data_IF_021669059255
#
_entry.id   IF_021669059255
#
_cell.length_a   1.000
_cell.length_b   1.000
_cell.length_c   1.000
_cell.angle_alpha   90.00
_cell.angle_beta   90.00
_cell.angle_gamma   90.00
#
_symmetry.space_group_name_H-M   'P 1'
#
loop_
_entity.id
_entity.type
_entity.pdbx_description
1 polymer ?
#
# COMPACT_ATOMS: atom_id res chain seq x y z
N UNK A 1 -0.34 -25.92 -5.10
CA UNK A 1 0.98 -25.74 -3.79
C UNK A 1 0.89 -24.19 -3.89
N UNK A 2 0.44 -23.29 -2.46
CA UNK A 2 0.84 -21.93 -2.22
C UNK A 2 1.88 -21.36 -1.61
N UNK A 3 2.29 -20.19 -1.88
CA UNK A 3 3.18 -19.64 -1.07
C UNK A 3 2.29 -17.98 -0.64
N UNK A 4 1.87 -18.03 0.54
CA UNK A 4 1.25 -17.07 1.66
C UNK A 4 2.82 -15.77 1.33
N UNK A 5 2.21 -14.62 1.44
CA UNK A 5 3.45 -14.06 1.48
C UNK A 5 2.25 -12.82 2.00
N UNK A 6 3.19 -11.62 3.00
CA UNK A 6 3.02 -10.31 3.91
C UNK A 6 3.23 -9.27 2.48
N UNK A 7 1.89 -8.21 3.11
CA UNK A 7 2.16 -6.86 1.83
C UNK A 7 3.09 -7.17 0.93
N UNK A 8 3.56 -6.46 -0.52
CA UNK A 8 4.25 -5.90 -0.39
C UNK A 8 4.28 -4.42 -1.08
N UNK A 9 3.85 -4.01 -0.34
CA UNK A 9 3.85 -2.07 -0.06
C UNK A 9 5.06 -1.51 0.41
N UNK A 10 5.82 -0.32 0.26
CA UNK A 10 6.84 0.08 0.51
C UNK A 10 6.27 0.35 2.27
N UNK A 11 7.21 0.11 2.83
CA UNK A 11 7.57 0.70 4.69
C UNK A 11 7.52 1.63 5.10
N UNK A 12 6.35 2.58 5.62
CA UNK A 12 6.90 3.67 6.22
C UNK A 12 7.31 3.63 7.55
N UNK A 13 7.01 4.21 8.78
CA UNK A 13 7.59 4.01 9.74
C UNK A 13 7.21 2.97 10.82
N UNK A 14 8.13 2.63 11.64
CA UNK A 14 7.82 1.51 12.31
C UNK A 14 7.89 0.20 11.37
N UNK A 15 9.18 0.46 10.13
CA UNK A 15 9.56 -0.84 8.74
C UNK A 15 7.77 -1.72 8.83
N UNK A 16 6.76 -1.61 8.99
CA UNK A 16 5.61 -2.82 9.20
C UNK A 16 4.99 -3.01 8.13
N UNK A 17 4.82 -3.70 7.10
CA UNK A 17 4.28 -3.63 5.96
C UNK A 17 2.56 -3.59 5.55
N UNK A 18 2.17 -4.00 7.07
CA UNK A 18 0.92 -2.94 6.96
C UNK A 18 0.60 -1.49 7.33
N UNK A 19 1.41 -0.43 7.44
CA UNK A 19 1.44 1.12 7.61
C UNK A 19 2.44 1.50 6.13
N UNK A 20 1.86 1.10 4.61
CA UNK A 20 2.41 1.85 3.49
C UNK A 20 2.25 2.90 3.22
N UNK A 21 3.30 3.61 2.28
CA UNK A 21 2.84 4.88 1.90
C UNK A 21 2.07 4.25 1.14
N UNK A 22 1.75 3.72 0.47
CA UNK A 22 0.66 3.25 -0.83
C UNK A 22 0.10 2.12 -1.04
N UNK A 23 -0.78 1.96 -0.89
CA UNK A 23 -1.81 0.67 -1.59
C UNK A 23 -1.45 0.25 -2.61
N UNK A 24 -0.87 0.83 -3.88
CA UNK A 24 -0.53 0.71 -5.09
C UNK A 24 1.15 -0.15 -5.53
N UNK A 25 1.56 0.65 -4.40
CA UNK A 25 3.21 0.54 -5.20
C UNK A 25 3.95 -0.29 -4.52
N UNK A 26 5.10 -1.11 -5.00
CA UNK A 26 5.63 -2.11 -4.50
C UNK A 26 7.43 -1.60 -3.88
N UNK A 27 7.48 -2.31 -2.74
CA UNK A 27 8.34 -2.02 -2.31
C UNK A 27 10.19 -1.88 -2.65
N UNK A 28 10.91 -1.12 -2.34
CA UNK A 28 12.04 -0.66 -3.54
C UNK A 28 12.97 -1.59 -2.72
N UNK A 29 12.96 -2.13 -1.44
CA UNK A 29 13.82 -3.36 -0.56
C UNK A 29 13.45 -4.60 -1.48
N UNK A 30 12.64 -4.68 -1.76
CA UNK A 30 12.86 -6.16 -3.14
C UNK A 30 13.48 -6.38 -4.21
N UNK A 31 13.61 -4.95 -4.87
CA UNK A 31 14.50 -4.75 -6.13
C UNK A 31 15.89 -5.47 -5.57
N UNK A 32 16.04 -6.87 -6.46
CA UNK A 32 17.32 -7.34 -6.47
C UNK A 32 18.04 -7.16 -7.26
N UNK A 33 19.72 -6.27 -6.49
CA UNK A 33 20.85 -5.70 -7.35
C UNK A 33 21.20 -6.50 -8.06
N UNK A 34 21.67 -7.89 -7.57
CA UNK A 34 22.25 -9.03 -8.37
C UNK A 34 21.51 -9.20 -10.54
N UNK A 35 20.06 -8.91 -10.14
CA UNK A 35 19.22 -8.77 -11.47
C UNK A 35 19.62 -7.60 -11.96
N UNK A 36 19.93 -6.11 -11.83
CA UNK A 36 19.89 -5.18 -11.96
C UNK A 36 21.30 -5.48 -12.70
N UNK A 37 22.17 -5.77 -12.35
CA UNK A 37 23.64 -5.69 -12.86
C UNK A 37 23.60 -6.69 -13.67
N UNK A 38 22.88 -8.33 -13.48
CA UNK A 38 22.52 -8.84 -15.09
C UNK A 38 21.98 -7.94 -16.11
N UNK A 39 20.85 -7.18 -15.82
CA UNK A 39 20.76 -6.48 -16.69
C UNK A 39 21.58 -4.86 -17.41
N UNK A 40 22.86 -4.94 -16.33
CA UNK A 40 23.48 -3.46 -17.20
C UNK A 40 23.27 -2.32 -16.51
N UNK A 41 22.40 -2.45 -15.07
CA UNK A 41 22.13 -0.89 -14.91
C UNK A 41 22.92 -0.51 -13.66
N UNK A 42 23.42 -1.85 -13.22
CA UNK A 42 24.85 -1.82 -11.91
C UNK A 42 25.95 -2.52 -12.20
N UNK A 43 26.61 -2.27 -11.78
CA UNK A 43 28.32 -2.67 -11.65
C UNK A 43 28.76 -3.47 -10.40
N UNK A 44 28.99 -4.74 -10.09
CA UNK A 44 28.88 -5.24 -8.92
C UNK A 44 29.76 -4.74 -7.75
N UNK A 45 30.46 -3.64 -7.94
CA UNK A 45 31.22 -3.08 -7.30
C UNK A 45 30.73 -1.22 -6.81
N UNK A 46 29.34 -1.41 -7.20
CA UNK A 46 28.46 -0.38 -7.05
C UNK A 46 27.83 -0.81 -5.62
N UNK A 47 27.62 -2.58 -4.94
CA UNK A 47 26.50 -2.49 -4.30
C UNK A 47 27.41 -3.63 -3.81
N UNK A 48 28.25 -4.65 -3.94
CA UNK A 48 28.84 -5.85 -3.10
C UNK A 48 29.46 -5.45 -1.95
N UNK A 49 30.00 -4.47 -2.32
CA UNK A 49 31.13 -4.01 -0.81
C UNK A 49 29.97 -3.31 -0.16
N UNK A 50 28.73 -2.67 0.09
CA UNK A 50 28.13 -2.24 1.15
C UNK A 50 28.10 -3.03 2.26
N UNK A 51 28.60 -2.93 3.34
CA UNK A 51 27.87 -3.36 4.55
C UNK A 51 26.39 -2.91 5.09
N UNK A 52 25.82 -4.02 4.98
CA UNK A 52 23.90 -3.41 4.97
C UNK A 52 23.60 -3.77 6.84
N UNK A 53 24.66 -4.30 7.40
CA UNK A 53 24.50 -4.07 8.93
C UNK A 53 23.50 -4.78 9.44
N UNK A 54 22.88 -6.15 8.65
CA UNK A 54 22.26 -6.96 8.72
C UNK A 54 22.71 -8.24 8.85
N UNK A 55 22.00 -8.83 10.14
CA UNK A 55 22.17 -10.38 10.49
C UNK A 55 21.61 -11.44 9.78
N UNK A 56 22.10 -12.88 9.56
CA UNK A 56 21.18 -13.95 8.93
C UNK A 56 19.55 -13.91 9.41
N UNK A 57 19.53 -13.39 10.65
CA UNK A 57 17.90 -13.29 11.12
C UNK A 57 17.43 -11.94 11.51
N UNK A 58 18.38 -10.87 10.94
CA UNK A 58 17.61 -9.55 11.28
C UNK A 58 18.02 -8.42 10.18
N UNK A 59 17.13 -7.62 9.35
CA UNK A 59 17.16 -6.79 8.53
C UNK A 59 17.47 -5.67 9.21
N UNK A 60 18.04 -4.62 8.84
CA UNK A 60 18.17 -3.31 9.58
C UNK A 60 18.24 -2.52 8.91
N UNK A 61 16.72 -2.09 9.00
CA UNK A 61 16.17 -1.24 8.26
C UNK A 61 16.74 0.32 7.61
N UNK A 62 17.28 0.83 9.25
CA UNK A 62 17.90 2.02 8.83
C UNK A 62 18.86 2.00 7.99
N UNK A 63 20.33 0.91 7.62
CA UNK A 63 20.75 1.19 6.89
C UNK A 63 20.32 0.64 5.18
N UNK A 64 19.45 0.15 5.43
CA UNK A 64 18.32 0.19 4.17
C UNK A 64 18.05 1.24 3.45
N UNK A 65 17.64 2.30 4.35
CA UNK A 65 16.90 3.33 3.86
C UNK A 65 17.74 4.40 3.85
N UNK A 66 19.31 4.38 4.96
CA UNK A 66 20.53 5.12 4.70
C UNK A 66 20.96 4.74 3.07
N UNK A 67 20.94 3.67 2.56
CA UNK A 67 22.37 3.19 1.72
C UNK A 67 22.12 2.82 0.23
N UNK A 68 20.41 2.11 0.23
CA UNK A 68 19.32 1.24 -0.67
C UNK A 68 19.80 2.54 -2.28
N UNK A 69 18.83 3.35 -1.18
CA UNK A 69 18.58 4.04 -2.34
C UNK A 69 19.65 5.67 -3.44
N UNK A 70 20.87 5.05 -2.67
CA UNK A 70 21.57 5.75 -3.54
C UNK A 70 22.36 4.80 -4.52
N UNK A 71 21.83 3.53 -4.29
CA UNK A 71 22.34 2.45 -5.35
C UNK A 71 20.85 2.37 -6.31
N UNK A 72 20.06 2.36 -5.89
CA UNK A 72 18.72 2.64 -6.88
C UNK A 72 18.73 3.56 -7.89
N UNK A 73 19.42 5.40 -7.46
CA UNK A 73 19.63 5.91 -7.92
C UNK A 73 20.77 5.88 -9.30
N UNK A 74 21.55 5.51 -9.43
CA UNK A 74 22.58 4.46 -10.26
C UNK A 74 22.29 4.11 -11.19
N UNK A 75 20.71 3.05 -10.63
CA UNK A 75 20.08 2.09 -11.55
C UNK A 75 19.29 2.98 -12.61
N UNK A 76 18.46 3.75 -12.00
CA UNK A 76 17.40 3.96 -12.64
C UNK A 76 18.12 5.30 -13.41
N UNK A 77 19.34 5.98 -13.11
CA UNK A 77 19.73 6.91 -13.61
C UNK A 77 20.27 6.47 -15.12
N UNK A 78 20.89 5.35 -15.15
CA UNK A 78 20.94 4.44 -16.34
C UNK A 78 20.11 3.98 -17.04
N UNK A 79 18.98 3.23 -16.31
CA UNK A 79 17.63 2.72 -17.23
C UNK A 79 16.84 4.25 -17.95
N UNK A 80 16.61 5.31 -17.27
CA UNK A 80 16.22 6.66 -18.11
C UNK A 80 17.17 6.95 -18.78
N UNK A 81 18.49 7.15 -19.05
CA UNK A 81 19.27 7.22 -19.83
C UNK A 81 19.14 6.55 -21.53
N UNK A 82 18.65 5.12 -21.37
CA UNK A 82 18.14 4.28 -22.29
C UNK A 82 16.64 3.51 -21.80
N UNK A 83 15.81 4.02 -21.55
CA UNK A 83 14.56 3.39 -21.76
C UNK A 83 14.43 2.02 -22.07
N UNK A 84 13.67 0.73 -21.66
CA UNK A 84 13.49 -0.15 -21.88
C UNK A 84 12.21 0.19 -22.96
N UNK A 85 11.84 -1.16 -24.01
CA UNK A 85 10.66 -0.09 -25.18
C UNK A 85 9.24 -0.66 -24.32
N UNK A 86 9.16 -1.37 -23.00
CA UNK A 86 8.13 -1.47 -22.64
C UNK A 86 7.16 -0.44 -21.22
N UNK A 87 9.03 0.34 -21.21
CA UNK A 87 8.59 1.36 -19.97
C UNK A 87 7.61 2.54 -20.17
N UNK A 88 7.65 2.95 -21.27
CA UNK A 88 6.15 3.96 -21.38
C UNK A 88 4.70 3.71 -21.66
N UNK A 89 4.79 1.63 -21.81
CA UNK A 89 3.68 1.42 -21.59
C UNK A 89 3.54 0.82 -19.78
N UNK A 90 4.34 0.76 -19.60
CA UNK A 90 4.39 0.44 -17.80
C UNK A 90 3.53 1.77 -17.68
N UNK A 91 4.52 3.38 -17.67
CA UNK A 91 3.74 4.34 -17.46
C UNK A 91 1.85 4.60 -17.58
N UNK A 92 1.69 4.36 -18.61
CA UNK A 92 0.40 4.29 -19.37
C UNK A 92 -0.29 3.95 -18.90
N UNK A 93 -0.03 2.30 -17.92
CA UNK A 93 -0.61 1.18 -17.43
C UNK A 93 -1.35 1.58 -15.91
N UNK A 94 -0.37 2.20 -15.81
CA UNK A 94 -0.13 2.18 -14.08
C UNK A 94 -0.99 4.10 -14.19
N UNK A 95 -1.24 4.70 -14.80
CA UNK A 95 -1.49 6.29 -14.79
C UNK A 95 -2.14 6.72 -14.05
N UNK A 96 -3.51 5.90 -13.01
CA UNK A 96 -4.29 6.35 -12.50
C UNK A 96 -3.44 6.06 -10.72
N UNK A 97 -2.52 5.66 -10.68
CA UNK A 97 -1.40 5.62 -9.31
C UNK A 97 -0.57 6.28 -9.36
N UNK A 98 0.47 5.90 -10.09
CA UNK A 98 1.77 6.44 -10.07
C UNK A 98 2.13 7.63 -10.07
N UNK A 99 1.71 8.32 -10.77
CA UNK A 99 1.66 9.60 -10.70
C UNK A 99 1.77 10.83 -9.63
N UNK A 100 0.62 10.38 -9.09
CA UNK A 100 0.78 10.90 -7.55
C UNK A 100 1.58 10.12 -6.75
N UNK A 101 1.73 9.02 -6.70
CA UNK A 101 3.10 8.20 -5.97
C UNK A 101 4.23 8.48 -6.18
N UNK A 102 4.44 9.11 -7.16
CA UNK A 102 5.72 9.54 -7.53
C UNK A 102 6.23 10.69 -7.27
N UNK A 103 4.87 11.57 -7.57
CA UNK A 103 5.29 12.95 -6.56
C UNK A 103 4.88 13.16 -5.35
N UNK A 104 4.34 12.26 -4.61
CA UNK A 104 4.15 12.36 -3.61
C UNK A 104 5.42 11.95 -2.32
N UNK A 105 6.21 10.70 -2.88
CA UNK A 105 7.44 10.40 -2.14
C UNK A 105 8.59 11.49 -2.73
N UNK A 106 8.50 12.00 -3.63
CA UNK A 106 9.36 13.47 -4.51
C UNK A 106 9.39 14.30 -3.26
N UNK A 107 8.08 14.30 -2.64
CA UNK A 107 7.64 15.19 -1.81
C UNK A 107 7.85 15.40 -0.47
N UNK A 108 8.01 14.07 -0.41
CA UNK A 108 8.45 13.38 1.36
C UNK A 108 10.10 13.71 1.43
N UNK A 109 10.78 13.05 0.16
CA UNK A 109 12.40 13.77 0.33
C UNK A 109 12.13 14.78 0.45
N UNK A 110 11.77 15.67 -0.10
CA UNK A 110 11.94 17.09 -0.14
C UNK A 110 11.37 17.83 1.16
N UNK A 111 11.15 17.36 1.55
CA UNK A 111 10.44 17.48 3.56
C UNK A 111 11.19 16.53 4.65
N UNK A 112 12.12 15.92 4.21
CA UNK A 112 13.01 15.21 5.19
C UNK A 112 11.93 14.12 5.52
N UNK A 113 11.10 13.62 4.40
CA UNK A 113 10.41 12.46 5.13
C UNK A 113 9.10 12.82 6.08
N UNK A 114 8.90 14.19 6.63
CA UNK A 114 7.80 14.28 7.29
C UNK A 114 6.46 14.00 6.63
N UNK A 115 5.60 13.81 8.06
CA UNK A 115 3.85 13.29 7.47
C UNK A 115 3.19 14.52 6.47
N UNK A 116 2.64 14.24 5.65
CA UNK A 116 2.19 14.91 4.50
C UNK A 116 1.07 16.34 4.87
N UNK A 117 0.72 15.88 6.27
CA UNK A 117 0.13 16.43 7.00
C UNK A 117 0.30 17.75 7.75
N UNK A 118 1.75 17.69 7.50
CA UNK A 118 2.78 18.63 8.00
C UNK A 118 3.28 19.37 7.03
N UNK A 119 3.25 19.52 5.67
CA UNK A 119 3.38 20.08 4.82
C UNK A 119 2.60 21.41 4.45
N UNK A 120 3.10 22.53 3.27
CA UNK A 120 2.44 23.74 3.58
C UNK A 120 1.05 23.28 2.91
N UNK A 121 -0.09 24.07 3.34
CA UNK A 121 -1.51 24.03 2.94
C UNK A 121 -1.76 23.64 1.69
N UNK A 122 -0.80 24.65 0.55
CA UNK A 122 -1.50 24.52 -0.51
C UNK A 122 -1.18 22.92 -1.16
N UNK A 123 -0.12 22.46 -0.63
CA UNK A 123 0.29 20.82 -1.26
C UNK A 123 -0.65 19.81 -0.13
N UNK A 124 -0.83 20.29 1.07
CA UNK A 124 -1.27 19.29 2.08
C UNK A 124 -3.47 19.43 1.08
N UNK A 125 -3.70 20.44 0.37
CA UNK A 125 -4.91 20.27 -0.12
C UNK A 125 -5.00 20.03 -1.82
N UNK A 126 -3.81 20.01 -2.42
CA UNK A 126 -3.37 19.53 -3.72
C UNK A 126 -3.98 20.36 -4.40
N UNK A 127 -3.68 22.03 -4.28
CA UNK A 127 -3.79 23.12 -5.25
C UNK A 127 -3.33 23.02 -6.15
N UNK A 128 -4.34 23.05 -7.71
CA UNK A 128 -3.21 22.93 -8.63
C UNK A 128 -2.26 23.53 -9.45
N UNK A 129 -2.51 24.48 -9.02
CA UNK A 129 -0.96 26.06 -9.52
C UNK A 129 -0.05 25.05 -8.69
N UNK A 130 -0.10 24.52 -6.98
CA UNK A 130 1.31 24.32 -6.44
C UNK A 130 1.32 22.85 -7.27
N UNK A 131 0.43 22.05 -7.10
CA UNK A 131 0.92 21.00 -7.93
C UNK A 131 1.63 20.95 -9.06
N UNK A 132 1.08 21.92 -10.04
CA UNK A 132 2.03 21.69 -11.39
C UNK A 132 3.41 22.55 -11.16
N UNK A 133 3.44 23.55 -10.15
CA UNK A 133 4.51 23.99 -9.81
C UNK A 133 5.68 22.57 -9.05
N UNK A 134 4.95 21.81 -7.95
CA UNK A 134 5.91 20.95 -7.58
C UNK A 134 6.39 19.61 -8.48
N UNK A 135 5.92 19.00 -9.49
CA UNK A 135 5.85 18.30 -10.70
C UNK A 135 6.94 19.02 -11.70
N UNK A 136 7.54 19.90 -12.11
CA UNK A 136 8.25 21.00 -13.15
C UNK A 136 9.50 20.90 -11.58
N UNK A 137 9.36 20.79 -10.73
CA UNK A 137 10.64 21.33 -9.59
C UNK A 137 11.23 20.14 -10.00
N UNK A 138 10.26 18.91 -9.23
CA UNK A 138 10.47 17.72 -8.91
C UNK A 138 10.90 16.16 -9.90
N UNK A 139 10.91 17.32 -11.39
CA UNK A 139 10.69 16.33 -12.30
C UNK A 139 11.44 14.68 -12.11
N UNK A 140 12.79 15.51 -12.18
CA UNK A 140 13.51 13.93 -12.23
C UNK A 140 13.79 12.96 -10.44
N UNK A 141 13.43 13.70 -9.77
CA UNK A 141 12.25 12.97 -8.32
C UNK A 141 11.49 12.15 -8.68
N UNK A 142 10.55 12.54 -9.48
CA UNK A 142 9.63 11.74 -10.31
C UNK A 142 9.78 10.83 -11.23
N UNK A 143 10.22 11.01 -11.93
CA UNK A 143 11.31 9.94 -13.10
C UNK A 143 11.59 9.00 -12.01
N UNK A 144 12.71 9.46 -10.85
CA UNK A 144 13.09 8.43 -10.20
C UNK A 144 12.36 6.97 -9.68
N UNK A 145 11.54 7.86 -8.82
CA UNK A 145 10.45 6.81 -8.45
C UNK A 145 9.35 5.77 -9.25
N UNK A 146 9.27 6.21 -10.13
CA UNK A 146 8.65 5.96 -11.30
C UNK A 146 9.23 4.97 -11.92
N UNK A 147 10.83 5.11 -12.25
CA UNK A 147 11.58 4.17 -12.82
C UNK A 147 11.95 2.72 -11.16
N UNK A 148 11.91 3.18 -10.20
CA UNK A 148 11.90 2.35 -9.09
C UNK A 148 10.89 1.44 -9.16
N UNK A 149 9.44 1.91 -9.33
CA UNK A 149 8.04 1.01 -9.49
C UNK A 149 8.32 0.00 -10.68
N UNK A 150 8.88 0.97 -11.94
CA UNK A 150 9.49 -0.13 -13.02
C UNK A 150 10.26 -1.11 -12.68
N UNK A 151 11.47 -1.12 -11.96
CA UNK A 151 12.15 -2.17 -11.76
C UNK A 151 11.58 -3.22 -10.73
N UNK A 152 10.33 -2.47 -9.84
CA UNK A 152 10.20 -4.10 -8.79
C UNK A 152 8.58 -4.67 -9.34
N UNK A 153 8.21 -3.76 -10.02
CA UNK A 153 7.37 -4.57 -11.31
C UNK A 153 7.59 -5.83 -11.92
N UNK A 154 8.39 -5.25 -12.69
CA UNK A 154 9.20 -6.22 -13.87
C UNK A 154 9.82 -7.32 -12.98
N UNK A 155 10.85 -7.16 -11.81
CA UNK A 155 11.07 -8.20 -11.24
C UNK A 155 10.44 -9.23 -10.32
N UNK A 156 9.02 -8.27 -10.21
CA UNK A 156 7.61 -9.45 -9.06
C UNK A 156 7.09 -10.04 -10.53
N UNK A 157 6.86 -9.73 -11.16
CA UNK A 157 6.16 -9.94 -12.35
C UNK A 157 7.10 -11.34 -12.69
N UNK A 158 8.34 -11.00 -13.37
CA UNK A 158 9.37 -12.52 -13.47
C UNK A 158 9.00 -13.72 -12.44
N UNK A 159 8.97 -13.52 -11.03
CA UNK A 159 8.99 -14.39 -9.95
C UNK A 159 8.21 -14.75 -9.89
N UNK A 160 6.73 -13.62 -10.03
CA UNK A 160 5.29 -14.73 -10.00
C UNK A 160 5.31 -15.48 -11.40
N UNK A 161 5.63 -15.13 -12.47
CA UNK A 161 5.34 -15.99 -13.60
C UNK A 161 6.29 -17.48 -13.34
N UNK A 162 7.91 -17.41 -12.88
CA UNK A 162 8.53 -18.31 -12.42
C UNK A 162 7.93 -19.26 -10.93
N UNK A 163 6.96 -18.72 -10.39
CA UNK A 163 6.29 -19.36 -8.99
C UNK A 163 5.20 -20.38 -9.67
N UNK A 164 4.51 -19.65 -10.71
CA UNK A 164 3.24 -20.31 -11.48
C UNK A 164 3.84 -21.47 -12.37
N UNK A 165 5.18 -20.99 -13.30
CA UNK A 165 5.24 -22.17 -13.65
C UNK A 165 5.94 -23.71 -12.98
N UNK A 166 6.25 -23.30 -11.65
CA UNK A 166 6.30 -24.25 -10.78
C UNK A 166 5.46 -24.80 -10.00
N UNK A 167 3.80 -24.86 -10.63
CA UNK A 167 3.04 -24.91 -9.94
C UNK A 167 2.29 -24.56 -8.85
N UNK A 168 3.15 -23.32 -8.22
CA UNK A 168 3.00 -22.69 -6.95
C UNK A 168 2.04 -21.32 -7.26
N UNK A 169 1.03 -21.03 -6.78
CA UNK A 169 0.60 -19.48 -6.69
C UNK A 169 0.54 -18.89 -5.57
N UNK A 170 0.40 -17.88 -5.74
CA UNK A 170 1.04 -17.08 -4.68
C UNK A 170 -0.17 -16.42 -4.04
N UNK A 171 -0.49 -16.27 -2.55
CA UNK A 171 -1.52 -15.89 -1.63
C UNK A 171 -0.86 -14.23 -1.11
N UNK A 172 -1.31 -13.64 -1.76
CA UNK A 172 -1.30 -11.54 -1.14
C UNK A 172 -1.86 -11.46 -0.20
N UNK A 173 -1.72 -10.92 0.63
CA UNK A 173 -2.32 -9.97 2.06
C UNK A 173 -2.33 -8.57 1.32
N UNK A 174 -3.46 -7.94 2.25
CA UNK A 174 -4.34 -7.20 1.80
C UNK A 174 -5.24 -6.58 2.82
N UNK A 175 -3.83 -5.48 3.84
CA UNK A 175 -4.59 -4.85 4.69
C UNK A 175 -5.62 -4.21 4.52
N UNK A 176 -6.86 -4.17 5.17
CA UNK A 176 -8.21 -3.54 5.22
C UNK A 176 -7.94 -1.61 5.30
N UNK A 177 -6.95 -1.54 6.01
CA UNK A 177 -6.79 0.25 6.39
C UNK A 177 -5.80 0.46 5.20
N UNK A 178 -5.34 1.91 4.84
CA UNK A 178 -4.18 2.58 4.64
C UNK A 178 -3.59 3.36 5.88
N UNK A 179 -2.50 3.93 5.73
CA UNK A 179 -1.76 4.30 6.36
C UNK A 179 -2.04 5.89 6.71
N UNK A 180 -2.17 6.52 7.26
CA UNK A 180 -2.27 7.96 7.44
C UNK A 180 -1.40 8.99 6.98
N UNK A 181 -0.20 8.40 7.32
CA UNK A 181 0.61 9.13 6.02
C UNK A 181 1.04 8.63 4.85
N UNK A 182 0.43 8.40 3.68
CA UNK A 182 0.13 7.70 2.84
C UNK A 182 -0.09 8.47 1.33
N UNK A 183 -0.11 8.36 0.98
CA UNK A 183 -0.87 8.80 -0.66
C UNK A 183 -2.22 8.58 -0.92
N UNK A 184 -2.43 7.40 -0.77
CA UNK A 184 -3.82 7.13 -0.76
C UNK A 184 -5.02 8.13 0.02
N UNK A 185 -4.52 8.45 1.22
CA UNK A 185 -5.07 9.79 1.93
C UNK A 185 -5.06 10.88 1.02
N UNK A 186 -3.81 11.32 1.34
CA UNK A 186 -3.12 12.86 0.14
C UNK A 186 -3.84 12.54 -0.89
N UNK A 187 -3.98 11.93 -1.91
CA UNK A 187 -4.92 12.03 -2.95
C UNK A 187 -6.29 11.70 -3.24
N UNK A 188 -6.77 10.80 -2.43
CA UNK A 188 -8.08 10.67 -2.03
C UNK A 188 -8.65 11.09 -0.88
N UNK A 189 -8.81 12.10 -0.51
CA UNK A 189 -9.18 12.05 0.91
C UNK A 189 -10.75 12.15 1.22
N UNK A 190 -11.73 12.41 0.41
CA UNK A 190 -12.72 12.12 0.30
C UNK A 190 -13.33 10.69 0.52
N UNK A 191 -12.39 9.77 0.48
CA UNK A 191 -12.67 8.56 0.86
C UNK A 191 -12.54 8.39 2.22
N UNK A 192 -11.98 8.76 3.42
CA UNK A 192 -11.47 8.72 4.37
C UNK A 192 -12.50 9.81 5.28
N UNK A 193 -12.75 9.12 6.87
CA UNK A 193 -13.13 10.21 7.34
C UNK A 193 -12.26 11.07 8.45
N UNK A 194 -12.15 12.31 7.58
CA UNK A 194 -11.28 13.44 7.83
C UNK A 194 -12.07 14.68 7.72
N UNK A 195 -11.63 15.30 8.66
CA UNK A 195 -12.36 16.73 8.78
C UNK A 195 -11.91 17.79 7.53
N UNK A 196 -12.16 19.37 7.77
CA UNK A 196 -11.80 20.02 6.99
C UNK A 196 -10.50 20.14 6.74
N UNK A 197 -9.73 20.44 7.69
CA UNK A 197 -8.18 20.28 8.12
C UNK A 197 -7.42 19.16 7.73
N UNK A 198 -7.97 18.29 7.19
CA UNK A 198 -7.43 17.19 6.37
C UNK A 198 -6.95 15.83 7.33
N UNK A 199 -7.77 16.10 8.89
CA UNK A 199 -7.42 15.25 10.11
C UNK A 199 -8.14 13.99 10.25
N UNK A 200 -7.71 12.95 10.64
CA UNK A 200 -9.03 11.89 10.76
C UNK A 200 -10.10 12.60 11.60
N UNK A 201 -11.31 12.01 12.18
CA UNK A 201 -12.02 12.18 13.46
C UNK A 201 -12.09 11.09 13.94
N UNK A 202 -11.81 9.61 13.40
CA UNK A 202 -11.16 8.82 14.10
C UNK A 202 -11.20 7.78 13.58
N UNK A 203 -10.12 6.73 14.13
CA UNK A 203 -8.90 5.75 13.43
C UNK A 203 -9.76 4.37 13.85
N UNK A 204 -9.20 3.62 13.19
CA UNK A 204 -9.22 2.00 13.24
C UNK A 204 -8.55 1.75 14.63
N UNK A 205 -8.93 0.67 15.10
CA UNK A 205 -8.13 -0.36 15.83
C UNK A 205 -9.55 -1.56 16.52
N UNK A 206 -8.97 -2.32 17.59
CA UNK A 206 -10.02 -2.91 17.94
C UNK A 206 -10.14 -3.19 19.81
N UNK A 207 -11.48 -3.39 19.77
CA UNK A 207 -11.64 -2.84 21.71
C UNK A 207 -10.71 -3.83 22.32
N UNK A 208 -10.98 -3.41 23.87
CA UNK A 208 -10.08 -4.40 25.11
C UNK A 208 -11.05 -5.38 24.76
N UNK A 209 -9.87 -6.67 25.02
CA UNK A 209 -10.22 -7.96 25.10
C UNK A 209 -9.20 -8.45 26.32
N UNK A 210 -9.34 -10.01 26.51
CA UNK A 210 -8.77 -10.81 27.83
C UNK A 210 -7.56 -10.79 27.20
N UNK A 211 -7.14 -10.25 26.06
CA UNK A 211 -5.21 -9.91 25.56
C UNK A 211 -4.72 -8.79 26.31
N UNK A 212 -5.42 -7.78 26.38
CA UNK A 212 -5.02 -6.35 25.94
C UNK A 212 -6.02 -5.45 26.27
N UNK A 213 -5.89 -4.77 27.75
CA UNK A 213 -7.17 -4.17 28.73
C UNK A 213 -7.30 -3.05 28.24
N UNK A 214 -6.08 -2.61 27.13
CA UNK A 214 -6.69 -1.53 26.43
C UNK A 214 -6.87 -1.41 24.49
N UNK A 215 -7.11 -2.90 24.58
CA UNK A 215 -7.43 -2.53 23.19
C UNK A 215 -5.99 -2.39 22.40
N UNK A 216 -6.56 -2.29 21.06
CA UNK A 216 -5.46 -2.08 20.01
C UNK A 216 -6.00 -0.69 19.47
N UNK A 217 -4.98 0.36 19.44
CA UNK A 217 -5.18 1.35 18.57
C UNK A 217 -3.87 1.62 17.12
N UNK A 218 -4.47 1.36 16.39
CA UNK A 218 -3.76 1.23 15.06
C UNK A 218 -3.91 2.26 14.79
N UNK A 219 -4.67 3.28 14.23
CA UNK A 219 -4.59 5.25 13.73
C UNK A 219 -4.70 4.82 12.39
N UNK A 220 -4.83 3.79 12.13
CA UNK A 220 -5.77 4.05 10.12
C UNK A 220 -6.69 5.15 10.13
N UNK A 221 -7.09 5.64 8.99
CA UNK A 221 -7.59 6.73 8.90
C UNK A 221 -9.13 5.41 8.38
N UNK A 222 -10.33 5.97 9.30
CA UNK A 222 -11.68 4.92 9.06
C UNK A 222 -12.24 5.59 7.54
N UNK A 223 -12.77 4.58 6.50
CA UNK A 223 -13.14 4.68 5.60
C UNK A 223 -14.91 5.50 5.56
N UNK A 224 -15.30 6.48 4.49
CA UNK A 224 -16.32 6.89 4.09
C UNK A 224 -17.30 6.25 3.64
N UNK A 225 -18.24 5.02 4.39
CA UNK A 225 -18.42 4.28 3.67
C UNK A 225 -19.53 4.56 2.57
N UNK A 226 -20.21 5.99 2.69
CA UNK A 226 -21.31 5.99 2.23
C UNK A 226 -20.93 6.83 1.04
N UNK A 227 -19.78 7.81 0.94
CA UNK A 227 -18.86 8.09 -0.46
C UNK A 227 -18.45 6.81 -1.14
N UNK A 228 -18.38 5.94 -0.69
CA UNK A 228 -17.93 5.07 -1.11
C UNK A 228 -18.90 4.30 -1.82
N UNK A 229 -20.30 3.83 -1.09
CA UNK A 229 -21.45 3.78 -1.77
C UNK A 229 -21.79 4.50 -2.87
N UNK A 230 -21.64 5.70 -2.70
CA UNK A 230 -22.48 6.54 -3.97
C UNK A 230 -21.76 6.93 -5.17
N UNK A 231 -20.27 6.32 -4.76
CA UNK A 231 -19.07 6.33 -6.69
C UNK A 231 -19.32 4.84 -6.33
N UNK A 232 -20.11 3.63 -6.06
CA UNK A 232 -20.19 2.33 -6.74
C UNK A 232 -18.79 2.07 -6.09
N UNK A 233 -17.92 2.37 -4.97
CA UNK A 233 -17.18 1.33 -4.70
C UNK A 233 -16.21 1.88 -5.46
N UNK A 234 -15.43 2.50 -6.60
CA UNK A 234 -14.60 2.23 -7.47
C UNK A 234 -13.00 2.65 -7.25
N UNK A 235 -13.09 3.23 -5.74
CA UNK A 235 -11.34 2.91 -5.46
C UNK A 235 -11.17 1.64 -4.79
N UNK A 236 -11.83 0.79 -4.24
CA UNK A 236 -11.92 -0.40 -3.47
C UNK A 236 -11.71 -1.41 -5.16
N UNK A 237 -12.79 -1.25 -5.99
CA UNK A 237 -12.53 -1.99 -7.02
C UNK A 237 -11.18 -1.78 -7.63
N UNK A 238 -10.77 -0.82 -7.49
CA UNK A 238 -9.16 -0.15 -8.63
C UNK A 238 -8.27 -1.14 -7.40
N UNK A 239 -8.36 -0.97 -6.21
CA UNK A 239 -7.62 -1.81 -5.09
C UNK A 239 -7.58 -3.15 -5.32
N UNK A 240 -8.67 -3.92 -5.42
CA UNK A 240 -8.62 -5.20 -5.71
C UNK A 240 -8.29 -5.92 -6.79
N UNK A 241 -8.70 -4.99 -8.08
CA UNK A 241 -8.22 -5.27 -9.24
C UNK A 241 -6.72 -5.25 -9.54
N UNK A 242 -6.02 -4.43 -8.85
CA UNK A 242 -4.44 -4.51 -8.70
C UNK A 242 -4.31 -5.02 -8.05
N UNK A 243 -4.41 -5.93 -6.86
CA UNK A 243 -3.97 -6.90 -6.26
C UNK A 243 -4.26 -8.37 -6.76
N UNK A 244 -5.02 -8.62 -7.73
CA UNK A 244 -5.43 -9.66 -8.51
C UNK A 244 -4.23 -9.94 -9.89
N UNK A 245 -3.38 -8.57 -9.83
CA UNK A 245 -2.65 -8.65 -10.84
C UNK A 245 -0.98 -9.26 -10.18
N UNK A 246 -1.34 -8.77 -8.95
CA UNK A 246 0.25 -8.92 -7.81
C UNK A 246 0.25 -10.12 -7.64
N UNK A 247 -1.15 -11.05 -7.07
CA UNK A 247 -1.03 -12.08 -6.48
C UNK A 247 -2.10 -13.30 -7.28
N UNK A 248 -2.26 -14.58 -7.36
CA UNK A 248 -2.96 -15.25 -7.66
C UNK A 248 -4.63 -15.65 -6.72
N UNK A 249 -4.21 -15.16 -5.74
CA UNK A 249 -5.29 -15.25 -4.56
C UNK A 249 -5.19 -14.25 -3.32
N UNK A 250 -6.16 -13.69 -3.00
CA UNK A 250 -6.33 -11.94 -1.87
C UNK A 250 -6.28 -12.91 -1.05
N UNK A 251 -5.87 -12.84 0.23
CA UNK A 251 -6.18 -12.93 1.88
C UNK A 251 -6.66 -11.42 1.99
N UNK A 252 -7.73 -11.43 2.50
CA UNK A 252 -8.48 -10.06 3.32
C UNK A 252 -7.66 -9.64 4.74
N UNK A 253 -6.93 -9.06 4.81
CA UNK A 253 -6.60 -9.01 6.93
C UNK A 253 -7.87 -8.03 7.14
N UNK A 254 -8.48 -8.55 8.16
CA UNK A 254 -9.46 -8.06 9.32
C UNK A 254 -10.59 -8.10 8.49
N UNK A 255 -11.38 -8.78 7.52
CA UNK A 255 -12.01 -9.10 7.17
C UNK A 255 -13.52 -8.51 7.84
N UNK A 256 -14.08 -8.72 9.15
CA UNK A 256 -14.66 -8.46 9.82
C UNK A 256 -15.10 -7.04 9.79
N UNK A 257 -14.18 -5.88 9.71
CA UNK A 257 -14.05 -4.71 9.44
C UNK A 257 -15.38 -4.28 8.36
N UNK A 258 -15.62 -4.98 7.60
CA UNK A 258 -16.56 -4.86 6.24
C UNK A 258 -17.77 -4.97 6.92
N UNK A 259 -17.86 -5.74 8.06
CA UNK A 259 -19.37 -6.31 8.93
C UNK A 259 -19.75 -4.56 9.51
N UNK A 260 -19.15 -5.11 10.56
CA UNK A 260 -18.28 -3.66 11.78
C UNK A 260 -17.06 -3.60 11.93
N UNK A 261 -16.61 -2.28 11.97
CA UNK A 261 -15.30 -1.83 12.27
C UNK A 261 -15.35 -0.95 13.79
N UNK A 262 -14.14 -1.17 14.53
CA UNK A 262 -14.06 -0.42 15.63
C UNK A 262 -13.50 0.79 15.26
N UNK A 263 -13.88 1.99 15.51
CA UNK A 263 -14.18 3.30 15.78
C UNK A 263 -13.24 3.90 17.15
N UNK A 264 -12.50 4.52 16.63
CA UNK A 264 -11.64 5.09 18.12
C UNK A 264 -11.72 6.52 17.69
N UNK A 265 -11.73 7.40 18.56
CA UNK A 265 -11.49 9.27 18.63
C UNK A 265 -9.99 9.19 18.74
N UNK A 266 -10.16 10.42 17.04
CA UNK A 266 -8.95 10.67 16.69
C UNK A 266 -8.06 10.97 18.11
N UNK A 267 -6.80 10.85 18.52
CA UNK A 267 -5.79 11.68 19.23
C UNK A 267 -6.16 10.75 20.95
N UNK A 268 -6.84 9.85 20.84
CA UNK A 268 -7.17 9.03 22.32
C UNK A 268 -5.46 8.07 22.18
N UNK A 269 -5.27 7.76 23.28
CA UNK A 269 -3.86 7.00 23.73
C UNK A 269 -4.69 5.66 23.73
N UNK A 270 -5.36 5.05 23.29
CA UNK A 270 -5.72 3.78 24.01
C UNK A 270 -7.31 3.26 23.44
N UNK A 271 -7.42 2.46 23.01
CA UNK A 271 -8.74 1.91 21.73
C UNK A 271 -10.29 1.81 23.24
N UNK A 272 -9.82 2.00 24.33
CA UNK A 272 -11.08 2.00 25.56
C UNK A 272 -12.24 2.63 25.59
N UNK A 273 -11.85 4.11 24.75
CA UNK A 273 -13.16 4.88 24.40
C UNK A 273 -14.03 4.72 22.90
N UNK A 274 -13.46 4.27 22.25
CA UNK A 274 -14.04 3.34 21.15
C UNK A 274 -15.70 2.60 20.70
N UNK A 275 -15.77 2.28 20.12
CA UNK A 275 -17.23 1.98 19.67
C UNK A 275 -17.27 1.48 18.11
N UNK A 276 -18.17 0.71 17.43
CA UNK A 276 -18.75 -0.04 16.76
C UNK A 276 -19.65 0.42 15.57
N UNK A 277 -19.01 0.50 15.00
CA UNK A 277 -19.94 1.45 13.36
C UNK A 277 -19.99 0.25 12.40
N UNK A 278 -21.09 0.55 11.05
CA UNK A 278 -21.58 -0.71 10.31
C UNK A 278 -20.67 -0.40 9.16
N UNK A 279 -19.72 -1.25 8.47
CA UNK A 279 -19.36 -1.10 7.48
C UNK A 279 -19.97 -1.57 6.14
N UNK A 280 -19.48 -1.50 4.91
CA UNK A 280 -20.72 -2.07 3.37
C UNK A 280 -20.79 -2.89 3.94
N UNK A 281 -20.16 -4.01 4.14
CA UNK A 281 -21.16 -5.55 4.35
C UNK A 281 -20.65 -6.19 2.90
N UNK A 282 -21.66 -6.61 2.16
CA UNK A 282 -22.06 -7.60 1.11
C UNK A 282 -21.88 -6.65 0.14
N UNK A 283 -22.53 -5.66 0.21
CA UNK A 283 -22.62 -4.48 -0.97
C UNK A 283 -21.58 -4.78 -1.90
N UNK A 284 -20.41 -4.29 -0.82
CA UNK A 284 -19.16 -4.10 -1.76
C UNK A 284 -18.78 -5.12 -2.31
N UNK A 285 -18.81 -6.62 -2.07
CA UNK A 285 -17.99 -7.69 -2.48
C UNK A 285 -18.95 -8.23 -3.88
N UNK A 286 -20.56 -7.52 -4.02
CA UNK A 286 -21.86 -7.96 -5.14
C UNK A 286 -20.56 -6.88 -6.42
N UNK A 287 -20.48 -5.35 -5.80
CA UNK A 287 -19.98 -4.41 -6.47
C UNK A 287 -18.68 -5.21 -7.25
N UNK A 288 -17.45 -5.60 -6.59
CA UNK A 288 -16.30 -5.94 -6.99
C UNK A 288 -16.46 -7.17 -7.76
N UNK A 289 -16.99 -8.40 -7.73
CA UNK A 289 -17.84 -9.10 -8.14
C UNK A 289 -18.37 -8.68 -9.70
N UNK A 290 -19.24 -8.15 -9.44
CA UNK A 290 -19.81 -7.29 -10.83
C UNK A 290 -18.89 -6.60 -12.16
N UNK A 291 -17.36 -6.30 -11.43
CA UNK A 291 -16.72 -5.42 -11.79
C UNK A 291 -15.41 -6.46 -12.39
N UNK A 292 -15.64 -7.27 -11.77
CA UNK A 292 -13.86 -8.18 -12.05
C UNK A 292 -13.99 -8.99 -12.40
N UNK A 293 -15.01 -9.84 -11.82
CA UNK A 293 -16.11 -11.34 -12.43
C UNK A 293 -15.35 -11.93 -10.95
N UNK A 294 -15.84 -13.48 -10.76
CA UNK A 294 -15.38 -14.46 -9.63
C UNK A 294 -13.98 -13.85 -9.54
N UNK A 295 -12.86 -13.84 -8.19
CA UNK A 295 -11.96 -14.17 -7.81
C UNK A 295 -11.52 -15.08 -6.86
N UNK A 296 -10.90 -15.31 -6.31
CA UNK A 296 -10.30 -16.13 -5.73
C UNK A 296 -9.54 -15.22 -4.21
N UNK A 297 -10.66 -15.33 -3.20
CA UNK A 297 -10.39 -14.62 -1.99
C UNK A 297 -10.07 -15.39 -1.06
N UNK A 298 -9.42 -14.78 0.29
CA UNK A 298 -9.67 -15.84 1.73
C UNK A 298 -9.88 -14.58 1.97
N UNK A 299 -10.69 -14.76 3.81
CA UNK A 299 -11.71 -13.56 4.55
C UNK A 299 -10.47 -14.19 5.67
N UNK A 300 -10.20 -13.15 6.29
CA UNK A 300 -9.31 -13.48 7.20
C UNK A 300 -10.62 -13.52 8.58
N UNK A 301 -11.18 -14.22 9.39
CA UNK A 301 -12.26 -14.25 10.21
C UNK A 301 -11.63 -14.50 11.67
N UNK A 302 -10.30 -14.07 11.75
CA UNK A 302 -10.07 -14.24 13.04
C UNK A 302 -10.71 -12.88 14.13
N UNK A 303 -10.74 -13.49 15.56
CA UNK A 303 -10.84 -12.75 16.56
C UNK A 303 -12.34 -12.63 17.11
N UNK A 304 -13.00 -11.51 17.60
CA UNK A 304 -14.44 -12.00 18.11
C UNK A 304 -15.62 -11.71 16.79
N UNK A 305 -15.72 -13.22 16.17
CA UNK A 305 -16.79 -13.72 15.70
C UNK A 305 -18.10 -13.46 15.60
N UNK A 306 -18.91 -12.41 15.17
CA UNK A 306 -20.06 -12.43 15.18
C UNK A 306 -21.31 -13.34 14.18
N UNK A 307 -22.52 -13.35 14.73
CA UNK A 307 -23.57 -14.20 14.09
C UNK A 307 -23.47 -13.46 12.41
N UNK A 308 -23.13 -12.12 12.72
CA UNK A 308 -23.67 -10.88 11.40
C UNK A 308 -22.20 -11.26 10.35
N UNK A 309 -20.83 -11.05 11.16
CA UNK A 309 -19.34 -11.71 10.25
C UNK A 309 -19.62 -12.88 9.73
N UNK A 310 -20.32 -14.45 10.30
CA UNK A 310 -20.09 -15.37 10.00
C UNK A 310 -21.21 -15.23 8.76
N UNK A 311 -22.10 -14.87 8.64
CA UNK A 311 -23.21 -14.40 7.52
C UNK A 311 -22.39 -13.61 6.72
N UNK A 312 -21.66 -12.53 6.34
CA UNK A 312 -21.54 -11.59 5.06
C UNK A 312 -19.99 -13.11 4.66
N UNK A 313 -19.01 -13.35 5.78
CA UNK A 313 -18.38 -14.95 4.60
C UNK A 313 -18.99 -15.99 4.08
N UNK A 314 -20.20 -16.23 4.73
CA UNK A 314 -21.34 -17.10 4.07
C UNK A 314 -21.75 -16.29 2.87
N UNK A 315 -22.11 -15.31 2.71
CA UNK A 315 -22.46 -14.76 1.62
C UNK A 315 -21.63 -14.16 0.36
N UNK A 316 -20.22 -13.97 0.85
CA UNK A 316 -18.94 -13.47 -0.13
C UNK A 316 -19.24 -14.90 -0.80
N UNK A 317 -19.05 -16.10 -0.50
CA UNK A 317 -18.50 -17.22 -0.58
C UNK A 317 -17.02 -17.64 -0.35
N UNK A 318 -16.40 -16.73 0.27
CA UNK A 318 -14.69 -16.59 0.59
C UNK A 318 -14.61 -17.50 1.64
N UNK A 319 -13.60 -18.58 1.35
CA UNK A 319 -12.94 -19.29 2.71
C UNK A 319 -12.57 -18.42 3.79
N UNK A 320 -12.49 -19.08 4.77
CA UNK A 320 -12.29 -18.27 6.04
C UNK A 320 -10.42 -19.04 6.11
#
# INVERSE_FOLDING_TARGET
TYWQILPLGPTSYGDSPYQSFSTFAGNPYFIDLDLLAKAGLLQPEEYESIDWESTPGCVNYGALYQKRYAVLHKACARLLAAPPADYADFLAKNAFWLPDYALFMALKDAHNGVCWQQWEEPLRRREPETLAAARAKYAADIDFWQAVQYLFYTQWHDLKAYANAQGIEIIGDLPIYVAEDSVDVWSCPQEFQLDENLVPTEVAGCPPDGFSADGQLWGNPLYRWDYHRETGYQWWISRLAHCFRLYDVVRIDHFRGFDEYYSIPYGENSAVNGHWEKGPGIDLFRKVEQALGWKQVIAEDLGYVTDSVRRLVQESGFPG
#
